data_IF_070466431828
#
_entry.id   IF_070466431828
#
_cell.length_a   1.000
_cell.length_b   1.000
_cell.length_c   1.000
_cell.angle_alpha   90.00
_cell.angle_beta   90.00
_cell.angle_gamma   90.00
#
_symmetry.space_group_name_H-M   'P 1'
#
loop_
_entity.id
_entity.type
_entity.pdbx_description
1 polymer ?
#
# COMPACT_ATOMS: atom_id res chain seq x y z
N UNK A 1 0.44 3.63 15.53
CA UNK A 1 1.40 3.35 14.79
C UNK A 1 1.14 2.39 13.71
N UNK A 2 0.69 2.73 12.82
CA UNK A 2 0.74 2.42 11.54
C UNK A 2 1.80 1.92 10.41
N UNK A 3 2.23 0.94 9.71
CA UNK A 3 3.24 0.30 9.33
C UNK A 3 2.75 -0.69 8.35
N UNK A 4 3.17 -0.34 6.56
CA UNK A 4 3.04 -0.91 5.62
C UNK A 4 4.59 -1.24 5.29
N UNK A 5 5.43 -2.49 5.41
CA UNK A 5 6.85 -2.85 5.27
C UNK A 5 6.57 -4.00 4.01
N UNK A 6 7.45 -4.23 3.59
CA UNK A 6 7.30 -5.23 2.86
C UNK A 6 9.04 -6.14 3.00
N UNK A 7 8.80 -7.84 2.91
CA UNK A 7 10.32 -8.23 3.75
C UNK A 7 11.78 -8.80 2.37
N UNK A 8 10.41 -9.43 1.14
CA UNK A 8 10.79 -9.43 -0.02
C UNK A 8 10.58 -8.62 -1.11
N UNK A 9 11.97 -8.62 -2.07
CA UNK A 9 11.33 -7.93 -3.76
C UNK A 9 11.66 -8.85 -4.63
N UNK A 10 10.89 -9.32 -5.34
CA UNK A 10 11.18 -9.71 -6.92
C UNK A 10 11.17 -8.48 -8.53
N UNK A 11 12.11 -8.53 -8.76
CA UNK A 11 11.99 -7.67 -10.09
C UNK A 11 11.86 -8.55 -11.69
N UNK A 12 10.85 -8.08 -12.63
CA UNK A 12 11.48 -8.34 -13.98
C UNK A 12 12.57 -8.16 -14.32
N UNK A 13 13.05 -9.25 -15.48
CA UNK A 13 14.09 -8.65 -16.39
C UNK A 13 13.84 -7.64 -17.24
N UNK A 14 12.62 -7.02 -17.11
CA UNK A 14 12.42 -5.88 -18.08
C UNK A 14 11.26 -5.20 -16.85
N UNK A 15 12.40 -3.98 -17.00
CA UNK A 15 11.53 -2.61 -16.05
C UNK A 15 10.67 -1.68 -16.67
N UNK A 16 10.92 -2.19 -17.84
CA UNK A 16 10.30 -0.78 -19.01
C UNK A 16 8.38 -0.63 -18.91
N UNK A 17 8.08 0.67 -18.96
CA UNK A 17 6.13 0.62 -19.20
C UNK A 17 5.80 -0.08 -18.26
N UNK A 18 4.69 -0.51 -18.65
CA UNK A 18 4.10 -1.59 -17.91
C UNK A 18 4.32 -2.45 -16.94
N UNK A 19 5.60 -2.85 -17.09
CA UNK A 19 5.97 -4.26 -16.89
C UNK A 19 6.40 -3.84 -15.14
N UNK A 20 6.96 -2.81 -15.34
CA UNK A 20 7.55 -2.79 -13.48
C UNK A 20 6.25 -2.76 -12.71
N UNK A 21 5.06 -2.52 -12.68
CA UNK A 21 3.76 -2.09 -11.84
C UNK A 21 3.17 -3.81 -11.86
N UNK A 22 3.46 -4.19 -13.03
CA UNK A 22 2.79 -5.45 -13.14
C UNK A 22 3.45 -6.90 -12.76
N UNK A 23 4.97 -6.68 -12.47
CA UNK A 23 5.49 -7.92 -11.95
C UNK A 23 6.62 -7.59 -10.67
N UNK A 24 6.66 -6.15 -10.51
CA UNK A 24 7.88 -6.18 -9.52
C UNK A 24 6.90 -6.50 -7.73
N UNK A 25 7.08 -7.82 -7.63
CA UNK A 25 6.48 -8.26 -6.14
C UNK A 25 7.11 -8.50 -5.16
N UNK A 26 6.37 -8.83 -3.71
CA UNK A 26 7.23 -9.23 -2.89
C UNK A 26 6.18 -9.32 -1.68
N UNK A 27 6.62 -10.03 -0.62
CA UNK A 27 5.83 -10.15 0.74
C UNK A 27 5.36 -8.75 1.45
N UNK A 28 3.99 -8.85 1.63
CA UNK A 28 3.81 -7.31 2.00
C UNK A 28 3.18 -8.05 3.69
N UNK A 29 3.72 -6.90 4.78
CA UNK A 29 3.12 -7.44 6.17
C UNK A 29 2.44 -5.30 6.45
N UNK A 30 1.43 -5.65 6.75
CA UNK A 30 0.81 -4.60 7.39
C UNK A 30 0.67 -4.69 9.21
N UNK A 31 1.38 -3.78 9.97
CA UNK A 31 1.07 -3.44 11.28
C UNK A 31 0.11 -2.19 11.83
N UNK A 32 -0.35 -2.86 12.65
CA UNK A 32 -1.13 -1.46 13.86
C UNK A 32 -1.06 -1.58 15.16
N UNK A 33 -0.60 -0.63 15.97
CA UNK A 33 -0.24 -0.34 17.23
C UNK A 33 0.95 -2.27 17.49
N UNK A 34 1.75 -2.45 16.16
CA UNK A 34 2.68 -3.07 16.66
C UNK A 34 2.02 -4.83 16.60
N UNK A 35 0.75 -5.22 15.82
CA UNK A 35 0.75 -6.17 15.97
C UNK A 35 0.19 -6.01 15.03
N UNK A 36 0.38 -7.67 14.38
CA UNK A 36 0.04 -7.82 12.63
C UNK A 36 -1.32 -7.75 12.24
N UNK A 37 -1.63 -7.04 11.12
CA UNK A 37 -3.01 -7.05 10.79
C UNK A 37 -2.92 -7.87 9.86
N UNK A 38 -2.52 -8.06 8.44
CA UNK A 38 -2.46 -8.54 7.37
C UNK A 38 -1.35 -9.12 7.09
N UNK A 39 -0.72 -10.02 6.23
CA UNK A 39 0.09 -10.96 5.66
C UNK A 39 -0.16 -10.87 4.24
N UNK A 40 0.61 -10.61 3.41
CA UNK A 40 0.34 -11.01 1.65
C UNK A 40 1.68 -11.88 1.12
N UNK A 41 1.62 -12.27 0.61
CA UNK A 41 2.70 -13.20 0.49
C UNK A 41 3.58 -12.87 -0.83
N UNK A 42 2.34 -12.59 -1.88
CA UNK A 42 2.91 -12.18 -3.18
C UNK A 42 1.94 -10.87 -3.53
N UNK A 43 2.25 -9.54 -3.25
CA UNK A 43 1.86 -8.54 -3.62
C UNK A 43 2.31 -7.61 -4.81
N UNK A 44 1.79 -7.22 -5.74
CA UNK A 44 2.49 -6.41 -7.05
C UNK A 44 2.73 -5.26 -5.68
N UNK A 45 4.16 -4.81 -5.70
CA UNK A 45 4.27 -3.87 -4.68
C UNK A 45 4.50 -2.43 -5.61
N UNK A 46 4.67 -2.31 -6.45
CA UNK A 46 4.90 -0.84 -7.10
C UNK A 46 3.35 -0.70 -7.61
N UNK A 47 2.41 -1.52 -8.02
CA UNK A 47 1.19 -1.02 -8.54
C UNK A 47 0.42 -0.73 -7.20
N UNK A 48 0.36 -1.14 -6.07
CA UNK A 48 0.32 -0.52 -4.31
C UNK A 48 0.86 0.68 -4.44
N UNK A 49 2.00 0.85 -4.43
CA UNK A 49 2.86 2.07 -4.17
C UNK A 49 1.90 3.47 -5.22
N UNK A 50 1.47 2.59 -6.66
CA UNK A 50 0.88 3.58 -7.75
C UNK A 50 -0.51 4.09 -7.24
N UNK A 51 -1.28 3.17 -6.47
CA UNK A 51 -2.21 3.43 -6.07
C UNK A 51 -2.26 4.47 -4.90
N UNK A 52 -1.45 4.15 -3.86
CA UNK A 52 -0.95 5.14 -2.65
C UNK A 52 -0.86 6.47 -3.24
N UNK A 53 -0.14 6.29 -3.66
CA UNK A 53 0.44 7.91 -4.75
C UNK A 53 -0.75 8.29 -5.21
N UNK A 54 -1.76 8.03 -5.94
CA UNK A 54 -2.76 8.58 -6.46
C UNK A 54 -3.57 9.07 -5.36
N UNK A 55 -4.02 7.78 -4.68
CA UNK A 55 -4.77 8.89 -3.11
C UNK A 55 -4.42 9.54 -2.59
N UNK A 56 -2.91 9.80 -2.21
CA UNK A 56 -2.03 10.78 -1.17
C UNK A 56 -2.23 12.20 -2.22
N UNK A 57 -2.75 12.17 -3.70
CA UNK A 57 -2.59 13.43 -4.28
C UNK A 57 -4.36 13.83 -4.26
N UNK A 58 -5.15 13.01 -4.21
CA UNK A 58 -6.62 13.14 -4.12
C UNK A 58 -6.51 13.92 -2.74
N UNK A 59 -6.17 13.32 -1.42
CA UNK A 59 -6.16 13.96 -0.14
C UNK A 59 -5.96 14.85 0.15
N UNK A 60 -4.81 15.14 -1.05
CA UNK A 60 -4.27 16.70 -0.56
C UNK A 60 -5.10 17.61 -1.09
N UNK A 61 -5.59 17.60 -2.22
CA UNK A 61 -6.96 18.39 -2.64
C UNK A 61 -8.16 18.18 -2.11
N UNK A 62 -8.03 18.28 -0.87
CA UNK A 62 -9.17 18.14 0.32
C UNK A 62 -10.15 17.11 0.27
N UNK A 63 -10.10 16.39 -0.71
CA UNK A 63 -11.42 14.90 -0.54
C UNK A 63 -10.64 14.03 0.82
N UNK A 64 -11.35 13.51 1.76
CA UNK A 64 -11.13 12.81 2.58
C UNK A 64 -12.21 11.71 2.35
N UNK A 65 -11.67 10.45 1.41
CA UNK A 65 -12.14 9.86 0.87
C UNK A 65 -11.56 8.03 0.96
N UNK A 66 -12.10 7.30 0.68
CA UNK A 66 -11.80 5.69 1.34
C UNK A 66 -10.16 5.41 0.56
N UNK A 67 -9.32 4.68 0.84
CA UNK A 67 -8.34 4.42 0.18
C UNK A 67 -8.53 2.82 -0.51
N UNK A 68 -8.51 2.35 -1.31
CA UNK A 68 -8.54 0.87 -1.79
C UNK A 68 -7.66 0.15 -2.78
N UNK A 69 -7.18 -0.95 -2.67
CA UNK A 69 -6.62 -1.14 -3.31
C UNK A 69 -6.96 -3.02 -3.29
N UNK A 70 -7.06 -3.23 -4.52
CA UNK A 70 -7.08 -4.58 -5.12
C UNK A 70 -6.33 -4.62 -6.30
N UNK A 71 -5.36 -5.94 -6.20
CA UNK A 71 -4.51 -6.25 -7.13
C UNK A 71 -4.84 -6.51 -8.70
N UNK A 72 -3.81 -6.16 -9.57
CA UNK A 72 -4.83 -6.82 -10.87
C UNK A 72 -5.04 -8.31 -10.75
N UNK A 73 -4.29 -9.05 -9.89
CA UNK A 73 -4.50 -10.57 -9.77
C UNK A 73 -5.40 -11.12 -9.42
N UNK A 74 -6.38 -10.12 -8.02
CA UNK A 74 -7.26 -10.10 -7.05
C UNK A 74 -7.94 -8.89 -7.26
N UNK A 75 -9.62 -9.11 -8.40
CA UNK A 75 -10.56 -7.58 -8.75
C UNK A 75 -11.38 -7.95 -7.76
N UNK A 76 -12.05 -8.89 -7.05
CA UNK A 76 -13.33 -9.24 -6.58
C UNK A 76 -13.42 -8.20 -5.81
N UNK A 77 -12.45 -7.96 -4.51
CA UNK A 77 -12.18 -7.69 -2.85
C UNK A 77 -11.20 -7.16 -2.68
N UNK A 78 -10.92 -5.96 -1.80
CA UNK A 78 -10.12 -5.01 -1.66
C UNK A 78 -8.84 -5.87 -0.40
N UNK A 79 -7.85 -5.91 -1.06
CA UNK A 79 -6.54 -6.60 -0.48
C UNK A 79 -6.38 -5.94 0.80
N UNK A 80 -6.42 -4.33 0.76
CA UNK A 80 -6.72 -3.75 1.40
C UNK A 80 -7.18 -2.23 1.26
N UNK A 81 -8.15 -2.16 2.25
CA UNK A 81 -8.91 -0.50 2.14
C UNK A 81 -8.69 -0.27 3.35
N UNK A 82 -9.11 1.55 3.51
CA UNK A 82 -9.25 2.62 4.54
C UNK A 82 -10.30 3.19 4.08
N UNK A 83 -11.60 2.66 5.27
CA UNK A 83 -12.76 3.40 5.33
C UNK A 83 -12.71 4.52 6.18
N UNK A 84 -13.14 5.37 5.47
CA UNK A 84 -13.08 6.85 6.23
C UNK A 84 -14.33 6.74 7.36
N UNK A 85 -14.05 6.99 8.41
CA UNK A 85 -15.19 7.65 9.40
C UNK A 85 -15.45 9.11 9.63
N UNK A 86 -16.16 9.77 8.77
CA UNK A 86 -15.78 11.77 8.98
C UNK A 86 -16.55 11.64 10.83
N UNK A 87 -17.19 10.91 11.21
CA UNK A 87 -17.93 11.30 12.71
C UNK A 87 -16.72 10.85 13.56
N UNK A 88 -15.70 10.28 13.21
CA UNK A 88 -14.61 9.76 14.33
C UNK A 88 -13.20 10.26 13.57
N UNK A 89 -13.42 11.22 12.82
CA UNK A 89 -12.29 11.71 11.44
C UNK A 89 -11.16 10.41 11.62
N UNK A 90 -11.44 8.95 11.27
CA UNK A 90 -10.31 8.25 10.90
C UNK A 90 -10.74 7.32 10.28
N UNK A 91 -9.72 6.22 10.31
CA UNK A 91 -10.13 5.11 8.84
C UNK A 91 -9.92 3.92 9.82
N UNK A 92 -10.81 3.00 9.35
CA UNK A 92 -10.90 1.90 9.40
C UNK A 92 -10.04 0.78 8.37
N UNK A 93 -9.51 -0.11 8.94
CA UNK A 93 -8.61 -0.99 7.97
C UNK A 93 -9.49 -2.17 7.49
N UNK A 94 -9.76 -2.75 6.20
CA UNK A 94 -10.17 -3.31 5.98
C UNK A 94 -9.33 -4.37 4.77
N UNK A 95 -9.15 -5.38 4.87
CA UNK A 95 -9.19 -7.10 3.97
C UNK A 95 -9.83 -7.54 3.52
N UNK A 96 -9.95 -8.47 2.46
CA UNK A 96 -10.51 -9.78 1.85
C UNK A 96 -10.32 -10.51 3.05
N UNK A 97 -9.33 -10.84 3.55
CA UNK A 97 -8.64 -11.97 3.95
C UNK A 97 -8.75 -11.98 5.67
N UNK A 98 -9.35 -10.41 6.06
CA UNK A 98 -9.40 -10.71 7.35
C UNK A 98 -11.41 -10.65 8.13
N UNK A 99 -11.16 -11.29 8.64
CA UNK A 99 -12.74 -11.55 9.35
C UNK A 99 -13.06 -10.25 10.43
N UNK A 100 -12.32 -9.53 10.67
CA UNK A 100 -12.70 -8.20 11.38
C UNK A 100 -11.88 -7.30 11.49
N UNK A 101 -12.32 -5.64 11.19
CA UNK A 101 -11.83 -4.71 10.55
C UNK A 101 -10.33 -4.19 11.64
N UNK A 102 -9.51 -3.46 11.13
CA UNK A 102 -8.61 -3.60 11.82
C UNK A 102 -8.30 -2.61 13.03
N UNK A 103 -7.57 -1.89 13.39
CA UNK A 103 -7.98 -0.95 14.87
C UNK A 103 -7.75 0.52 13.55
N UNK A 104 -8.53 1.51 14.44
CA UNK A 104 -8.60 2.48 13.60
C UNK A 104 -6.98 3.52 13.29
N UNK A 105 -6.68 4.02 12.15
CA UNK A 105 -5.78 5.02 12.23
C UNK A 105 -5.92 6.23 11.77
N UNK A 106 -5.20 7.48 11.47
CA UNK A 106 -5.57 8.81 11.64
C UNK A 106 -5.17 8.65 10.29
N UNK A 107 -6.00 10.18 9.80
CA UNK A 107 -4.94 10.32 8.38
C UNK A 107 -3.76 10.77 8.34
N UNK A 108 -3.06 11.44 9.68
CA UNK A 108 -1.53 11.90 9.51
C UNK A 108 -0.91 10.26 9.50
N UNK A 109 -1.36 9.68 10.27
CA UNK A 109 -0.94 7.94 10.38
C UNK A 109 -0.68 7.29 8.81
N UNK A 110 -1.97 7.23 8.16
CA UNK A 110 -1.75 6.89 6.89
C UNK A 110 -0.93 7.06 6.08
N UNK A 111 -0.89 8.87 5.95
CA UNK A 111 -0.25 9.68 5.17
C UNK A 111 1.38 9.48 5.04
N UNK A 112 2.05 9.62 6.34
CA UNK A 112 3.31 9.14 6.81
C UNK A 112 3.38 7.52 6.63
N UNK A 113 2.50 6.91 7.00
CA UNK A 113 3.04 5.45 6.13
C UNK A 113 3.43 5.36 4.71
N UNK A 114 2.13 5.72 3.99
CA UNK A 114 2.22 5.53 2.70
C UNK A 114 3.41 5.86 2.16
N UNK A 115 4.30 7.25 2.70
CA UNK A 115 5.13 8.24 2.32
C UNK A 115 5.84 7.41 2.47
N UNK A 116 6.41 7.07 3.64
CA UNK A 116 7.66 6.09 4.09
C UNK A 116 8.11 4.58 3.31
N UNK A 117 6.59 4.09 3.11
CA UNK A 117 6.64 2.74 2.54
C UNK A 117 6.95 3.34 0.65
N UNK A 118 6.83 4.41 0.28
CA UNK A 118 6.85 4.70 -0.95
C UNK A 118 8.45 4.89 -0.91
N UNK A 119 8.82 5.60 -0.18
CA UNK A 119 10.00 5.63 0.13
C UNK A 119 11.38 4.59 0.09
N UNK A 120 10.85 4.16 0.35
CA UNK A 120 12.07 2.44 0.86
C UNK A 120 11.63 1.44 -0.19
N UNK A 121 10.54 1.38 -1.18
CA UNK A 121 10.07 1.07 -2.47
C UNK A 121 11.29 1.80 -3.25
N UNK A 122 11.34 3.05 -3.84
CA UNK A 122 11.64 3.94 -4.56
C UNK A 122 13.75 3.23 -4.21
N UNK A 123 13.70 3.45 -2.88
CA UNK A 123 15.43 3.20 -2.56
C UNK A 123 15.87 1.90 -2.88
N UNK A 124 14.66 0.69 -2.49
CA UNK A 124 15.03 -0.37 -2.75
C UNK A 124 15.44 -0.59 -4.69
N UNK A 125 13.91 -0.07 -5.34
CA UNK A 125 14.32 -0.45 -6.53
C UNK A 125 15.49 0.17 -7.19
N UNK A 126 15.54 1.20 -7.03
CA UNK A 126 17.34 2.63 -7.62
C UNK A 126 18.44 1.14 -7.14
N UNK A 127 18.43 0.71 -5.82
CA UNK A 127 19.62 0.05 -5.39
C UNK A 127 20.17 -1.13 -5.91
N UNK A 128 18.92 -1.86 -6.62
CA UNK A 128 18.40 -3.24 -7.42
C UNK A 128 18.62 -3.47 -9.00
N UNK A 129 17.82 -2.23 -9.41
CA UNK A 129 18.05 -2.77 -11.16
C UNK A 129 18.43 -0.75 -11.52
N UNK A 130 18.80 0.43 -10.50
CA UNK A 130 18.87 1.68 -11.45
C UNK A 130 17.35 2.26 -11.86
N UNK A 131 15.98 1.58 -11.09
CA UNK A 131 15.02 1.92 -11.60
C UNK A 131 14.58 3.41 -11.21
N UNK A 132 14.01 4.61 -11.31
CA UNK A 132 13.96 5.64 -10.99
C UNK A 132 12.16 5.60 -10.98
N UNK A 133 11.64 5.38 -9.92
CA UNK A 133 9.73 5.90 -9.45
C UNK A 133 9.58 6.72 -9.69
N UNK A 134 9.21 7.91 -10.56
CA UNK A 134 8.94 9.12 -10.45
C UNK A 134 7.45 9.07 -9.57
#
# INVERSE_FOLDING_TARGET
MFVIDFDWVTLPDDMSGYNAAAFVEGGLNIEVQGELFLQVENCLLLELAVVMKQWLASVKNGAEHDFYYASMDEEEEPILALRYCSEKSNFLLESCWVEAPGPAVTLAEVIDCFTRYMKRLTDTLYSRSGYVWE
#
